data_IF_694898966602
#
_entry.id   IF_694898966602
#
_cell.length_a   1.000
_cell.length_b   1.000
_cell.length_c   1.000
_cell.angle_alpha   90.00
_cell.angle_beta   90.00
_cell.angle_gamma   90.00
#
_symmetry.space_group_name_H-M   'P 1'
#
loop_
_entity.id
_entity.type
_entity.pdbx_description
1 polymer ?
#
# COMPACT_ATOMS: atom_id res chain seq x y z
N UNK A 1 -0.36 -5.36 -12.02
CA UNK A 1 -1.25 -5.23 -13.29
C UNK A 1 -1.37 -4.10 -12.49
N UNK A 2 -2.03 -2.61 -13.07
CA UNK A 2 -2.58 -1.42 -12.85
C UNK A 2 -4.29 -1.35 -13.15
N UNK A 3 -4.78 -1.28 -12.14
CA UNK A 3 -6.79 -1.20 -12.16
C UNK A 3 -6.61 -0.31 -12.30
N UNK A 4 -8.40 -0.18 -12.99
CA UNK A 4 -9.29 1.26 -12.48
C UNK A 4 -9.68 1.42 -11.34
N UNK A 5 -9.98 2.72 -10.94
CA UNK A 5 -10.59 3.08 -9.77
C UNK A 5 -11.90 1.95 -9.77
N UNK A 6 -12.69 2.17 -10.67
CA UNK A 6 -13.70 0.83 -10.09
C UNK A 6 -13.72 -0.36 -10.02
N UNK A 7 -12.79 -0.43 -10.79
CA UNK A 7 -12.35 -2.05 -10.30
C UNK A 7 -11.63 -2.50 -9.26
N UNK A 8 -11.20 -1.50 -9.09
CA UNK A 8 -10.15 -1.54 -7.56
C UNK A 8 -11.46 -1.37 -6.49
N UNK A 9 -12.71 -0.64 -6.12
CA UNK A 9 -13.39 -0.75 -5.60
C UNK A 9 -14.12 -1.90 -5.52
N UNK A 10 -14.18 -2.51 -6.61
CA UNK A 10 -15.31 -3.65 -6.93
C UNK A 10 -14.04 -4.73 -5.70
N UNK A 11 -13.31 -5.04 -6.53
CA UNK A 11 -12.40 -6.17 -5.53
C UNK A 11 -11.45 -5.58 -4.21
N UNK A 12 -11.40 -4.45 -4.03
CA UNK A 12 -11.74 -4.29 -2.23
C UNK A 12 -12.44 -4.02 -1.15
N UNK A 13 -13.50 -4.51 -2.42
CA UNK A 13 -15.21 -3.93 -1.70
C UNK A 13 -15.44 -2.70 -0.60
N UNK A 14 -14.53 -1.67 -1.11
CA UNK A 14 -14.59 -0.77 -0.59
C UNK A 14 -15.76 0.23 -1.15
N UNK A 15 -16.32 1.12 -0.01
CA UNK A 15 -17.00 2.58 -0.58
C UNK A 15 -16.31 3.56 -1.12
N UNK A 16 -17.19 4.54 -2.18
CA UNK A 16 -16.65 5.54 -2.69
C UNK A 16 -16.24 6.43 -1.47
N UNK A 17 -16.75 6.58 -0.57
CA UNK A 17 -17.15 7.69 0.67
C UNK A 17 -15.72 7.22 1.29
N UNK A 18 -15.51 5.75 1.68
CA UNK A 18 -14.30 5.30 2.43
C UNK A 18 -13.16 5.46 1.38
N UNK A 19 -12.82 5.47 0.71
CA UNK A 19 -11.86 5.30 -0.60
C UNK A 19 -11.16 6.77 -0.42
N UNK A 20 -12.46 8.12 -0.67
CA UNK A 20 -11.57 9.15 -0.61
C UNK A 20 -10.98 9.93 0.72
N UNK A 21 -12.21 9.44 2.14
CA UNK A 21 -11.51 9.58 3.02
C UNK A 21 -9.94 8.76 3.15
N UNK A 22 -9.48 7.92 3.20
CA UNK A 22 -8.23 6.86 3.32
C UNK A 22 -6.98 7.91 2.06
N UNK A 23 -7.61 8.24 0.68
CA UNK A 23 -7.02 9.06 -0.12
C UNK A 23 -6.79 10.37 0.90
N UNK A 24 -7.46 11.01 1.23
CA UNK A 24 -7.24 12.45 2.05
C UNK A 24 -6.10 12.20 3.21
N UNK A 25 -6.44 11.23 3.71
CA UNK A 25 -5.31 11.03 5.18
C UNK A 25 -4.23 10.39 4.87
N UNK A 26 -4.15 9.80 3.33
CA UNK A 26 -2.90 8.99 2.90
C UNK A 26 -2.79 8.03 3.51
N UNK A 27 -3.82 6.88 3.91
CA UNK A 27 -3.70 6.14 4.20
C UNK A 27 -3.25 4.94 3.10
N UNK A 28 -4.42 5.33 1.81
CA UNK A 28 -3.98 4.53 0.63
C UNK A 28 -3.77 5.65 -0.36
N UNK A 29 -2.22 5.31 -1.11
CA UNK A 29 -1.70 5.88 -2.23
C UNK A 29 -1.54 4.83 -3.61
N UNK A 30 -2.14 5.53 -4.29
CA UNK A 30 -1.74 4.35 -5.92
C UNK A 30 -0.41 4.28 -5.78
N UNK A 31 -0.22 2.74 -6.12
CA UNK A 31 1.96 2.40 -5.73
C UNK A 31 2.37 3.71 -7.26
N UNK A 32 1.68 3.95 -7.98
CA UNK A 32 2.56 4.70 -9.18
C UNK A 32 2.63 6.21 -8.55
N UNK A 33 1.64 6.82 -7.45
CA UNK A 33 2.52 7.91 -6.86
C UNK A 33 1.27 8.65 -7.37
N UNK A 34 0.30 8.83 -8.30
CA UNK A 34 -1.08 9.33 -8.98
C UNK A 34 -2.22 8.36 -8.89
N UNK A 35 -3.30 9.11 -8.14
CA UNK A 35 -4.23 8.77 -8.58
C UNK A 35 -4.41 8.39 -10.00
N UNK A 36 -4.32 9.06 -10.91
CA UNK A 36 -3.81 8.98 -12.49
C UNK A 36 -3.77 7.88 -13.15
N UNK A 37 -2.78 7.69 -12.30
CA UNK A 37 -1.93 6.33 -12.38
C UNK A 37 -2.30 4.70 -11.92
N UNK A 38 -3.16 4.67 -11.79
CA UNK A 38 -4.45 3.30 -11.58
C UNK A 38 -3.92 2.83 -10.07
N UNK A 39 -4.42 1.76 -9.76
CA UNK A 39 -4.03 0.87 -8.55
C UNK A 39 -3.84 -0.52 -8.60
N UNK A 40 -2.97 -1.09 -7.73
CA UNK A 40 -2.30 -2.11 -7.82
C UNK A 40 -2.85 -3.35 -7.10
N UNK A 41 -2.09 -4.37 -6.94
CA UNK A 41 -2.55 -5.64 -6.34
C UNK A 41 -1.94 -5.21 -5.06
N UNK A 42 -1.14 -4.72 -4.61
CA UNK A 42 -0.53 -4.00 -3.28
C UNK A 42 -1.42 -3.14 -2.94
N UNK A 43 -2.23 -2.13 -3.36
CA UNK A 43 -3.65 -1.60 -2.91
C UNK A 43 -4.71 -1.91 -2.55
N UNK A 44 -4.82 -3.20 -3.20
CA UNK A 44 -6.01 -3.90 -2.45
C UNK A 44 -5.71 -4.73 -1.25
N UNK A 45 -4.14 -4.94 -1.38
CA UNK A 45 -3.53 -5.73 0.15
C UNK A 45 -4.04 -5.09 1.34
N UNK A 46 -3.28 -3.33 1.14
CA UNK A 46 -3.41 -2.31 1.92
C UNK A 46 -4.69 -1.97 2.33
N UNK A 47 -5.63 -1.84 1.58
CA UNK A 47 -7.15 -1.70 1.83
C UNK A 47 -7.77 -2.41 2.57
N UNK A 48 -7.80 -3.87 2.74
CA UNK A 48 -7.83 -4.90 3.53
C UNK A 48 -7.33 -4.46 5.03
N UNK A 49 -5.83 -4.60 5.09
CA UNK A 49 -5.09 -4.38 5.90
C UNK A 49 -5.89 -2.87 6.97
N UNK A 50 -6.40 -1.89 6.15
CA UNK A 50 -6.43 -1.19 6.88
C UNK A 50 -7.54 -1.35 7.77
N UNK A 51 -8.99 -2.35 6.89
CA UNK A 51 -9.74 -2.48 7.34
C UNK A 51 -9.85 -3.59 8.66
N UNK A 52 -8.97 -4.33 8.27
CA UNK A 52 -8.58 -5.23 9.53
C UNK A 52 -7.66 -4.53 11.13
N UNK A 53 -7.72 -3.20 10.62
CA UNK A 53 -7.36 -2.28 11.78
C UNK A 53 -8.24 -1.95 12.31
N UNK A 54 -9.17 -0.89 11.79
CA UNK A 54 -10.02 -0.46 11.65
C UNK A 54 -11.58 -1.34 12.73
N UNK A 55 -11.51 -2.58 11.94
CA UNK A 55 -12.30 -3.20 12.48
C UNK A 55 -12.61 -4.26 13.25
N UNK A 56 -11.72 -5.08 12.66
CA UNK A 56 -11.05 -6.47 13.89
C UNK A 56 -10.09 -5.87 15.08
N UNK A 57 -9.33 -4.93 14.75
CA UNK A 57 -8.24 -4.31 16.20
C UNK A 57 -8.39 -3.53 16.83
N UNK A 58 -9.61 -2.46 16.42
CA UNK A 58 -9.98 -1.41 16.95
C UNK A 58 -9.58 -0.19 17.17
N UNK A 59 -8.20 -0.57 16.48
CA UNK A 59 -7.32 1.00 16.10
C UNK A 59 -8.19 1.89 15.89
N UNK A 60 -7.51 3.17 16.33
CA UNK A 60 -8.11 4.88 16.10
C UNK A 60 -7.30 4.90 15.07
N UNK A 61 -7.96 6.16 14.42
CA UNK A 61 -7.35 6.96 12.93
C UNK A 61 -6.04 6.88 13.54
N UNK A 62 -5.56 8.12 14.61
CA UNK A 62 -3.98 8.53 14.75
C UNK A 62 -3.11 6.99 14.75
N UNK A 63 -3.40 6.22 15.40
CA UNK A 63 -3.05 4.78 15.34
C UNK A 63 -2.74 4.13 13.91
N UNK A 64 -3.56 4.11 12.95
CA UNK A 64 -3.41 3.75 11.88
C UNK A 64 -2.07 4.46 10.70
N UNK A 65 -2.34 5.91 11.16
CA UNK A 65 -1.32 6.65 10.44
C UNK A 65 0.42 6.01 11.24
N UNK A 66 0.47 5.63 12.07
CA UNK A 66 1.95 5.40 13.02
C UNK A 66 1.48 4.20 12.39
N UNK A 67 0.69 3.12 12.50
CA UNK A 67 0.92 1.22 11.71
C UNK A 67 1.73 1.43 9.94
N UNK A 68 0.56 2.10 9.69
CA UNK A 68 0.85 2.50 8.41
C UNK A 68 1.97 2.97 7.87
N UNK A 69 2.66 4.01 8.64
CA UNK A 69 4.09 4.29 8.94
C UNK A 69 5.12 3.20 8.95
N UNK A 70 4.77 2.73 10.10
CA UNK A 70 6.06 1.36 10.49
C UNK A 70 5.67 0.72 9.10
N UNK A 71 4.92 -0.24 8.61
CA UNK A 71 4.80 -0.67 7.68
C UNK A 71 5.50 -0.26 6.69
N UNK A 72 5.38 0.73 6.03
CA UNK A 72 6.18 1.38 4.64
C UNK A 72 7.58 1.50 5.25
N UNK A 73 7.99 1.64 6.23
CA UNK A 73 9.29 1.77 6.33
C UNK A 73 9.94 0.15 6.70
N UNK A 74 9.25 -0.57 6.78
CA UNK A 74 9.78 -1.70 6.98
C UNK A 74 9.89 -2.68 5.35
N UNK A 75 8.56 -2.49 4.35
CA UNK A 75 8.75 -2.58 3.34
C UNK A 75 10.17 -1.92 2.46
N UNK A 76 10.24 -0.76 2.56
CA UNK A 76 11.37 0.23 2.38
C UNK A 76 12.31 -0.43 2.54
N UNK A 77 13.17 -0.93 3.92
CA UNK A 77 13.98 -1.73 4.52
C UNK A 77 14.15 -2.55 3.72
N UNK A 78 13.37 -3.89 3.56
CA UNK A 78 13.08 -5.15 2.71
C UNK A 78 13.29 -4.77 1.21
N UNK A 79 13.02 -4.18 0.97
CA UNK A 79 13.33 -3.32 -0.81
C UNK A 79 14.87 -3.56 -0.35
N UNK A 80 15.79 -2.22 0.46
CA UNK A 80 16.93 -1.95 -0.18
C UNK A 80 17.73 -3.60 0.54
N UNK A 81 17.55 -4.15 1.29
CA UNK A 81 18.10 -5.29 1.27
C UNK A 81 18.35 -6.43 0.40
N UNK A 82 16.66 -6.20 -0.29
CA UNK A 82 17.02 -7.37 -2.24
C UNK A 82 17.85 -6.51 -2.73
N UNK A 83 17.51 -5.56 -3.41
CA UNK A 83 18.64 -4.66 -4.28
C UNK A 83 19.81 -5.03 -3.83
N UNK A 84 20.52 -4.59 -2.59
CA UNK A 84 22.01 -5.43 -1.96
C UNK A 84 22.14 -6.56 -2.58
N UNK A 85 21.25 -7.42 -1.88
CA UNK A 85 21.71 -8.89 -2.47
C UNK A 85 21.86 -9.03 -3.86
N UNK A 86 21.01 -8.36 -4.91
CA UNK A 86 20.90 -8.26 -5.95
C UNK A 86 22.31 -7.76 -6.65
N UNK A 87 23.04 -6.77 -6.43
CA UNK A 87 23.81 -6.09 -6.70
C UNK A 87 24.94 -6.99 -6.09
N UNK A 88 24.92 -7.98 -5.35
CA UNK A 88 26.10 -8.71 -4.87
C UNK A 88 26.31 -10.28 -5.34
N UNK A 89 24.99 -10.31 -6.42
CA UNK A 89 25.08 -11.23 -7.18
C UNK A 89 25.47 -11.13 -8.66
N UNK A 90 25.69 -9.88 -8.88
CA UNK A 90 26.66 -10.17 -10.36
C UNK A 90 28.06 -9.90 -10.01
N UNK A 91 28.34 -10.72 -9.64
CA UNK A 91 30.34 -11.07 -9.76
C UNK A 91 30.30 -10.87 -11.22
N UNK A 92 31.16 -10.04 -11.77
CA UNK A 92 31.93 -9.88 -13.45
C UNK A 92 31.27 -10.76 -14.59
N UNK A 93 30.37 -10.22 -15.16
CA UNK A 93 30.19 -9.77 -16.55
C UNK A 93 31.16 -9.40 -17.15
N UNK A 94 33.02 -10.20 -17.81
CA UNK A 94 33.81 -9.59 -18.43
C UNK A 94 33.65 -9.45 -19.97
#
# INVERSE_FOLDING_TARGET
>A
MIMKREEFLVRSGLQVETLEVWLEQRWLLPAAGDVESGYSEIDIARAHFIRDLQGNLGVNDPGIDVILHLVDQLHGMRRAFAELKQSQAKPGDE
#
